data_IF_800730396122
#
_entry.id   IF_800730396122
#
_cell.length_a   1.000
_cell.length_b   1.000
_cell.length_c   1.000
_cell.angle_alpha   90.00
_cell.angle_beta   90.00
_cell.angle_gamma   90.00
#
_symmetry.space_group_name_H-M   'P 1'
#
loop_
_entity.id
_entity.type
_entity.pdbx_description
1 polymer ?
#
# COMPACT_ATOMS: atom_id res chain seq x y z
N UNK A 1 8.45 80.60 62.08
CA UNK A 1 8.05 82.14 61.33
C UNK A 1 8.36 82.59 60.69
N UNK A 2 8.01 82.86 58.94
CA UNK A 2 6.25 82.75 58.82
C UNK A 2 6.07 81.70 57.85
N UNK A 3 4.76 81.37 57.54
CA UNK A 3 3.98 80.29 56.84
C UNK A 3 3.16 81.62 55.83
N UNK A 4 3.13 80.98 54.62
CA UNK A 4 2.05 81.50 53.84
C UNK A 4 1.10 80.43 52.74
N UNK A 5 0.52 79.71 53.28
CA UNK A 5 -0.63 79.20 52.63
C UNK A 5 -1.11 80.30 51.59
N UNK A 6 -1.03 79.48 50.49
CA UNK A 6 -2.55 80.59 49.70
C UNK A 6 -3.30 79.38 48.66
N UNK A 7 -4.14 79.10 48.79
CA UNK A 7 -4.97 78.52 47.83
C UNK A 7 -6.08 79.00 46.41
N UNK A 8 -6.53 78.53 45.92
CA UNK A 8 -8.04 78.74 45.16
C UNK A 8 -8.34 78.35 43.78
N UNK A 9 -9.62 78.25 43.47
CA UNK A 9 -9.42 78.40 41.89
C UNK A 9 -8.95 77.21 41.20
N UNK A 10 -9.42 76.62 39.89
CA UNK A 10 -11.37 76.30 40.21
C UNK A 10 -11.71 76.30 38.46
N UNK A 11 -11.14 75.49 37.69
CA UNK A 11 -12.40 75.04 36.40
C UNK A 11 -12.75 73.80 36.28
N UNK A 12 -13.67 73.47 36.25
CA UNK A 12 -14.21 72.43 35.73
C UNK A 12 -14.22 72.25 34.17
N UNK A 13 -12.69 71.21 34.06
CA UNK A 13 -13.05 70.77 32.39
C UNK A 13 -13.88 69.35 32.27
N UNK A 14 -14.62 69.99 31.40
CA UNK A 14 -15.68 68.85 30.10
C UNK A 14 -14.95 67.58 30.23
N UNK A 15 -15.55 66.38 30.09
CA UNK A 15 -14.82 65.50 30.15
C UNK A 15 -15.34 64.68 28.76
N UNK A 16 -15.32 64.68 27.53
CA UNK A 16 -15.99 64.44 26.71
C UNK A 16 -15.56 62.69 26.44
N UNK A 17 -16.63 61.70 26.03
CA UNK A 17 -15.96 60.54 26.49
C UNK A 17 -15.72 60.39 24.82
N UNK A 18 -14.50 60.26 24.51
CA UNK A 18 -14.09 59.57 23.25
C UNK A 18 -14.87 58.31 22.91
N UNK A 19 -15.61 58.50 22.39
CA UNK A 19 -16.40 56.84 21.62
C UNK A 19 -15.04 56.18 20.71
N UNK A 20 -14.07 55.12 21.47
CA UNK A 20 -13.68 54.29 21.04
C UNK A 20 -15.01 53.29 19.72
N UNK A 21 -14.11 53.36 18.56
CA UNK A 21 -14.67 52.72 17.60
C UNK A 21 -14.76 51.38 17.70
N UNK A 22 -16.03 50.69 17.57
CA UNK A 22 -15.77 49.04 18.23
C UNK A 22 -14.72 48.23 17.02
N UNK A 23 -13.77 47.86 17.88
CA UNK A 23 -12.66 47.30 17.58
C UNK A 23 -13.23 45.98 16.61
N UNK A 24 -13.87 45.86 15.40
CA UNK A 24 -13.70 44.54 14.16
C UNK A 24 -12.54 43.88 14.81
N UNK A 25 -12.11 43.37 15.85
CA UNK A 25 -12.28 41.54 16.07
C UNK A 25 -12.75 40.79 14.93
N UNK A 26 -11.66 40.60 13.78
CA UNK A 26 -11.71 39.77 12.99
C UNK A 26 -12.74 38.57 13.67
N UNK A 27 -13.66 38.38 12.79
CA UNK A 27 -14.52 37.18 12.79
C UNK A 27 -13.64 35.94 12.22
N UNK A 28 -12.79 35.57 12.71
CA UNK A 28 -11.67 34.46 12.85
C UNK A 28 -12.53 33.44 12.01
N UNK A 29 -12.61 33.18 10.61
CA UNK A 29 -13.15 32.10 10.11
C UNK A 29 -12.25 31.16 10.62
N UNK A 30 -13.07 30.34 11.40
CA UNK A 30 -13.24 28.68 12.21
C UNK A 30 -13.64 28.25 11.05
N UNK A 31 -12.81 27.88 10.00
CA UNK A 31 -13.31 26.71 8.87
C UNK A 31 -12.37 25.83 9.57
N UNK A 32 -12.92 24.47 10.05
CA UNK A 32 -12.46 23.57 10.53
C UNK A 32 -11.21 22.98 9.95
N UNK A 33 -9.79 23.66 10.54
CA UNK A 33 -9.22 22.72 9.87
C UNK A 33 -8.54 21.22 11.72
N UNK A 34 -9.56 20.75 10.58
CA UNK A 34 -9.06 19.07 10.79
C UNK A 34 -7.54 19.14 11.35
N UNK A 35 -7.21 19.08 12.29
CA UNK A 35 -5.42 18.95 12.62
C UNK A 35 -5.23 17.90 12.20
N UNK A 36 -4.47 17.59 10.93
CA UNK A 36 -3.59 16.49 10.46
C UNK A 36 -3.15 16.10 11.38
N UNK A 37 -2.90 15.55 12.37
CA UNK A 37 -1.63 15.15 12.77
C UNK A 37 -0.81 14.16 12.14
N UNK A 38 0.00 14.49 11.95
CA UNK A 38 1.08 13.66 11.02
C UNK A 38 1.41 12.48 11.70
N UNK A 39 1.96 11.44 11.08
CA UNK A 39 2.34 10.10 12.05
C UNK A 39 3.72 10.70 12.45
N UNK A 40 3.74 9.35 13.99
CA UNK A 40 5.14 9.72 14.53
C UNK A 40 6.00 9.48 13.37
N UNK A 41 7.11 9.93 13.66
CA UNK A 41 8.58 9.69 12.50
C UNK A 41 9.04 8.25 12.17
N UNK A 42 8.69 7.48 13.04
CA UNK A 42 9.08 5.85 12.61
C UNK A 42 7.98 5.44 11.82
N UNK A 43 6.70 5.93 12.00
CA UNK A 43 5.65 5.25 10.99
C UNK A 43 5.23 5.96 9.42
N UNK A 44 6.43 6.98 10.05
CA UNK A 44 6.09 7.80 8.28
C UNK A 44 7.59 7.53 7.64
N UNK A 45 8.84 6.76 7.76
CA UNK A 45 9.93 6.11 7.61
C UNK A 45 9.35 4.27 7.25
N UNK A 46 9.21 3.98 7.93
CA UNK A 46 8.59 2.63 7.14
C UNK A 46 7.35 2.94 6.26
N UNK A 47 6.54 3.82 6.14
CA UNK A 47 5.09 3.72 4.87
C UNK A 47 6.18 4.15 3.69
N UNK A 48 6.75 4.97 3.93
CA UNK A 48 7.62 5.68 2.57
C UNK A 48 9.05 4.35 2.49
N UNK A 49 9.66 3.38 3.25
CA UNK A 49 10.51 2.78 3.07
C UNK A 49 9.62 1.29 2.05
N UNK A 50 7.92 1.06 2.63
CA UNK A 50 7.17 0.04 2.03
C UNK A 50 6.87 0.55 0.28
N UNK A 51 6.59 1.96 0.72
CA UNK A 51 5.87 3.27 -0.65
C UNK A 51 7.35 2.51 -2.13
N UNK A 52 8.45 2.68 -1.35
CA UNK A 52 9.77 2.78 -2.16
C UNK A 52 10.12 1.28 -2.77
N UNK A 53 9.52 0.46 -1.94
CA UNK A 53 9.94 -0.52 -2.36
C UNK A 53 8.48 -1.41 -3.43
N UNK A 54 6.99 -1.33 -2.80
CA UNK A 54 5.90 -1.48 -3.71
C UNK A 54 6.85 -0.51 -5.20
N UNK A 55 7.27 1.02 -5.26
CA UNK A 55 7.51 0.88 -6.44
C UNK A 55 8.63 0.56 -7.43
N UNK A 56 9.81 -0.36 -6.70
CA UNK A 56 10.07 -1.18 -7.54
C UNK A 56 9.98 -2.58 -7.69
N UNK A 57 9.01 -3.04 -6.99
CA UNK A 57 8.51 -4.22 -7.44
C UNK A 57 7.12 -4.37 -8.28
N UNK A 58 5.86 -3.17 -8.44
CA UNK A 58 5.32 -3.65 -8.21
C UNK A 58 5.25 -3.26 -9.99
N UNK A 59 6.42 -2.33 -10.67
CA UNK A 59 6.51 -2.02 -12.14
C UNK A 59 6.88 -4.09 -13.03
N UNK A 60 7.66 -4.38 -12.35
CA UNK A 60 7.82 -6.05 -12.16
C UNK A 60 6.91 -6.90 -12.63
N UNK A 61 6.38 -7.33 -11.32
CA UNK A 61 4.39 -7.86 -11.49
C UNK A 61 3.19 -7.49 -12.21
N UNK A 62 3.85 -6.09 -12.75
CA UNK A 62 2.89 -6.01 -13.47
C UNK A 62 3.49 -6.29 -15.48
N UNK A 63 4.38 -5.91 -15.61
CA UNK A 63 4.97 -6.58 -16.83
C UNK A 63 4.92 -7.78 -17.12
N UNK A 64 5.41 -8.35 -15.95
CA UNK A 64 5.06 -10.25 -16.01
C UNK A 64 3.52 -10.86 -16.71
N UNK A 65 3.01 -9.77 -15.21
CA UNK A 65 1.05 -10.60 -15.31
C UNK A 65 0.85 -9.75 -17.11
N UNK A 66 1.49 -9.28 -17.60
CA UNK A 66 0.87 -7.94 -19.09
C UNK A 66 1.33 -9.42 -20.17
N UNK A 67 2.96 -9.86 -19.78
CA UNK A 67 3.42 -11.22 -21.02
C UNK A 67 2.86 -11.82 -20.64
N UNK A 68 2.86 -12.43 -19.58
CA UNK A 68 2.11 -14.02 -19.16
C UNK A 68 0.99 -14.23 -20.37
N UNK A 69 0.72 -15.70 -21.14
CA UNK A 69 0.25 -15.97 -21.85
C UNK A 69 -0.60 -16.30 -20.88
N UNK A 70 -2.11 -15.97 -21.36
CA UNK A 70 -3.59 -16.82 -20.98
C UNK A 70 -3.23 -18.47 -21.29
N UNK A 71 -3.80 -19.19 -20.44
CA UNK A 71 -3.29 -20.85 -20.11
C UNK A 71 -4.26 -21.36 -20.65
N UNK A 72 -5.61 -20.74 -21.26
CA UNK A 72 -6.55 -21.54 -21.81
C UNK A 72 -5.87 -22.27 -23.42
N UNK A 73 -5.26 -21.55 -23.94
CA UNK A 73 -4.38 -22.11 -25.33
C UNK A 73 -3.78 -23.39 -24.74
N UNK A 74 -3.25 -24.04 -23.87
CA UNK A 74 -2.30 -24.56 -23.49
C UNK A 74 -1.94 -25.86 -24.22
N UNK A 75 -3.48 -26.35 -23.98
CA UNK A 75 -3.77 -27.84 -25.18
C UNK A 75 -3.49 -27.17 -26.74
N UNK A 76 -3.57 -26.58 -27.28
CA UNK A 76 -3.59 -26.41 -28.48
C UNK A 76 -2.55 -25.49 -28.83
N UNK A 77 -1.58 -25.11 -27.80
CA UNK A 77 -0.07 -25.13 -28.07
C UNK A 77 0.77 -26.13 -28.04
N UNK A 78 0.75 -26.98 -27.18
CA UNK A 78 1.24 -28.45 -26.80
C UNK A 78 1.53 -29.40 -27.89
N UNK A 79 0.13 -29.11 -28.75
CA UNK A 79 -0.43 -29.67 -30.16
C UNK A 79 0.86 -29.67 -31.24
N UNK A 80 0.87 -28.33 -31.13
CA UNK A 80 1.05 -27.19 -31.97
C UNK A 80 2.77 -27.65 -31.81
N UNK A 81 3.40 -28.20 -30.48
CA UNK A 81 4.39 -27.71 -30.44
C UNK A 81 4.74 -29.52 -30.67
N UNK A 82 4.20 -30.26 -30.25
CA UNK A 82 4.35 -31.55 -30.06
C UNK A 82 4.68 -31.99 -31.49
N UNK A 83 3.82 -31.71 -32.87
CA UNK A 83 3.52 -31.54 -33.76
C UNK A 83 5.21 -31.16 -34.57
N UNK A 84 5.49 -30.01 -34.70
CA UNK A 84 6.34 -29.08 -34.92
C UNK A 84 7.81 -30.26 -34.59
N UNK A 85 7.92 -30.50 -33.26
CA UNK A 85 9.19 -31.60 -32.82
C UNK A 85 9.01 -32.93 -33.36
N UNK A 86 7.71 -33.73 -33.87
CA UNK A 86 7.79 -34.89 -34.07
C UNK A 86 7.68 -35.60 -33.06
N UNK A 87 7.23 -35.17 -31.59
CA UNK A 87 6.95 -35.54 -30.40
C UNK A 87 5.58 -36.76 -30.50
N UNK A 88 5.32 -37.68 -30.18
CA UNK A 88 3.93 -38.30 -30.00
C UNK A 88 3.46 -37.79 -28.25
N UNK A 89 2.58 -37.40 -28.43
CA UNK A 89 1.67 -37.03 -27.40
C UNK A 89 0.69 -37.75 -27.16
N UNK A 90 0.92 -38.73 -25.73
CA UNK A 90 -0.11 -39.65 -24.96
C UNK A 90 -1.85 -38.68 -24.70
N UNK A 91 -2.25 -39.93 -25.16
CA UNK A 91 -3.63 -39.53 -24.57
C UNK A 91 -4.11 -39.57 -22.75
N UNK A 92 -4.68 -38.95 -22.26
CA UNK A 92 -5.35 -39.45 -20.79
C UNK A 92 -5.92 -40.36 -20.34
N UNK A 93 -5.58 -41.31 -21.27
CA UNK A 93 -5.88 -42.68 -21.26
C UNK A 93 -4.87 -43.73 -21.64
N UNK A 94 -3.59 -43.25 -21.86
CA UNK A 94 -2.55 -43.83 -22.14
C UNK A 94 -1.40 -43.29 -20.78
N UNK A 95 -1.55 -42.85 -20.01
CA UNK A 95 -0.82 -42.15 -18.74
C UNK A 95 -1.50 -42.89 -17.36
N UNK A 96 -0.87 -44.02 -17.45
CA UNK A 96 -1.16 -44.59 -15.71
C UNK A 96 -1.70 -43.55 -15.17
N UNK A 97 -3.14 -43.78 -14.17
CA UNK A 97 -3.48 -42.56 -13.22
C UNK A 97 -2.98 -42.79 -11.96
N UNK A 98 -1.72 -43.60 -11.51
CA UNK A 98 -0.43 -43.76 -10.40
C UNK A 98 0.29 -42.66 -11.21
N UNK A 99 1.01 -42.86 -11.89
CA UNK A 99 1.96 -42.00 -12.21
C UNK A 99 1.19 -40.25 -12.21
N UNK A 100 0.35 -40.36 -12.94
CA UNK A 100 -0.09 -39.02 -13.35
C UNK A 100 -0.81 -38.40 -11.96
N UNK A 101 -1.21 -39.39 -10.63
CA UNK A 101 -1.36 -38.88 -9.40
C UNK A 101 -0.17 -38.60 -8.49
N UNK A 102 1.22 -39.07 -8.91
CA UNK A 102 2.39 -38.90 -7.99
C UNK A 102 2.92 -37.87 -8.86
N UNK A 103 2.74 -37.51 -9.94
CA UNK A 103 3.34 -35.76 -10.53
C UNK A 103 2.89 -35.31 -9.96
N UNK A 104 1.14 -35.16 -9.75
CA UNK A 104 0.38 -34.23 -9.33
C UNK A 104 0.82 -34.04 -7.47
N UNK A 105 1.25 -35.14 -7.03
CA UNK A 105 1.21 -34.97 -5.97
C UNK A 105 3.04 -34.17 -5.24
N UNK A 106 3.81 -34.18 -6.21
CA UNK A 106 5.15 -34.25 -6.29
C UNK A 106 5.36 -32.70 -6.50
N UNK A 107 4.63 -31.82 -7.54
CA UNK A 107 4.57 -30.94 -8.53
C UNK A 107 3.83 -29.91 -7.77
N UNK A 108 2.33 -30.32 -7.61
CA UNK A 108 1.25 -29.37 -7.21
C UNK A 108 0.16 -29.99 -6.91
N UNK A 109 0.33 -30.70 -5.39
CA UNK A 109 -0.70 -31.18 -4.29
C UNK A 109 -2.25 -30.71 -4.97
N UNK A 110 -2.38 -29.12 -5.05
CA UNK A 110 -3.54 -28.33 -5.23
C UNK A 110 -4.10 -28.08 -6.75
N UNK A 111 -3.37 -28.52 -8.03
CA UNK A 111 -3.65 -28.49 -8.80
C UNK A 111 -5.01 -28.74 -9.47
N UNK A 112 -5.56 -29.46 -8.86
CA UNK A 112 -7.40 -29.79 -9.37
C UNK A 112 -8.41 -28.55 -8.57
N UNK A 113 -7.79 -27.84 -7.61
CA UNK A 113 -8.37 -27.14 -6.78
C UNK A 113 -8.36 -25.89 -6.93
N UNK A 114 -7.25 -25.68 -7.63
CA UNK A 114 -7.30 -24.14 -7.83
C UNK A 114 -7.03 -23.96 -9.48
N UNK A 115 -7.63 -22.35 -9.98
CA UNK A 115 -7.55 -21.76 -11.46
C UNK A 115 -5.91 -21.93 -12.13
N UNK A 116 -5.34 -23.03 -11.84
CA UNK A 116 -3.77 -23.05 -12.76
C UNK A 116 -2.37 -22.13 -11.59
N UNK A 117 -2.82 -21.47 -10.42
CA UNK A 117 -1.76 -20.65 -9.57
C UNK A 117 -2.07 -20.84 -8.43
N UNK A 118 -0.87 -21.96 -7.62
CA UNK A 118 -1.12 -22.10 -6.24
C UNK A 118 -0.74 -20.70 -5.05
N UNK A 119 -1.64 -20.05 -5.28
CA UNK A 119 -1.47 -18.77 -4.32
C UNK A 119 -0.87 -19.38 -3.09
N UNK A 120 -1.96 -20.38 -2.43
CA UNK A 120 -1.64 -20.58 -0.96
C UNK A 120 0.17 -21.70 -0.79
N UNK A 121 0.47 -22.27 -1.81
CA UNK A 121 1.89 -22.75 -1.73
C UNK A 121 3.09 -21.52 -1.46
N UNK A 122 2.64 -20.82 -3.28
CA UNK A 122 3.60 -19.79 -3.28
C UNK A 122 3.63 -18.85 -2.05
N UNK A 123 2.60 -18.71 -1.58
CA UNK A 123 2.58 -17.83 -0.15
C UNK A 123 3.75 -18.60 0.86
N UNK A 124 3.66 -19.80 1.61
CA UNK A 124 4.22 -20.89 2.21
C UNK A 124 5.56 -20.82 1.21
N UNK A 125 6.38 -21.22 0.43
CA UNK A 125 7.28 -20.68 0.10
C UNK A 125 7.91 -19.43 0.27
N UNK A 126 7.27 -18.24 -0.34
CA UNK A 126 7.97 -16.87 0.31
C UNK A 126 8.38 -17.03 1.58
N UNK A 127 7.26 -17.10 2.18
CA UNK A 127 7.16 -17.31 4.27
C UNK A 127 8.77 -17.76 4.58
N UNK A 128 9.02 -19.31 4.42
CA UNK A 128 10.02 -20.53 4.28
C UNK A 128 11.24 -19.39 3.66
N UNK A 129 11.32 -19.25 2.48
CA UNK A 129 12.67 -18.80 1.87
C UNK A 129 13.07 -17.30 2.58
N UNK A 130 12.09 -16.69 2.40
CA UNK A 130 12.51 -14.77 3.58
C UNK A 130 13.34 -15.15 5.02
N UNK A 131 12.60 -16.44 5.64
CA UNK A 131 12.85 -17.12 6.84
C UNK A 131 14.25 -17.51 7.14
N UNK A 132 15.00 -18.33 5.95
CA UNK A 132 15.49 -18.96 5.86
C UNK A 132 16.69 -18.59 4.93
N UNK A 133 16.71 -17.14 4.12
CA UNK A 133 17.29 -16.50 3.27
C UNK A 133 18.03 -17.27 2.33
N UNK A 134 17.04 -18.64 1.71
CA UNK A 134 17.32 -19.01 0.49
C UNK A 134 15.83 -18.92 -0.33
N UNK A 135 16.22 -19.79 -1.72
CA UNK A 135 14.99 -19.89 -2.46
C UNK A 135 15.41 -21.19 -2.85
N UNK A 136 14.94 -22.58 -1.59
CA UNK A 136 14.78 -23.29 -1.29
C UNK A 136 13.17 -24.17 -1.49
N UNK A 137 12.42 -23.49 -1.47
CA UNK A 137 10.96 -24.04 -1.56
C UNK A 137 10.17 -23.40 -3.14
N UNK A 138 9.49 -24.23 -3.77
CA UNK A 138 8.95 -24.40 -4.88
C UNK A 138 7.41 -23.87 -3.98
N UNK A 139 6.50 -23.08 -5.08
CA UNK A 139 5.27 -22.85 -4.39
C UNK A 139 4.41 -23.68 -4.59
#
# INVERSE_FOLDING_TARGET
MVMRTEFSHGTCGVQNPVQQPPNSRAVGNDRGRAAMRWPPAPVRRLAIGLALLAALVAPGAATLWIWSPDASDIQARVIRLASSNGLTLLGDDEVPALLAHAVVATEDERFYSHHGVDSIGLGRALLYDVVNVCLCQGG
#
